data_IF_991255217514
#
_entry.id   IF_991255217514
#
_cell.length_a   1.000
_cell.length_b   1.000
_cell.length_c   1.000
_cell.angle_alpha   90.00
_cell.angle_beta   90.00
_cell.angle_gamma   90.00
#
_symmetry.space_group_name_H-M   'P 1'
#
loop_
_entity.id
_entity.type
_entity.pdbx_description
1 polymer ?
#
# COMPACT_ATOMS: atom_id res chain seq x y z
N UNK A 1 -20.06 -8.07 -3.15
CA UNK A 1 -19.21 -7.77 -4.61
C UNK A 1 -18.25 -8.72 -4.87
N UNK A 2 -16.85 -8.42 -4.86
CA UNK A 2 -16.45 -10.13 -4.96
C UNK A 2 -16.88 -11.53 -4.49
N UNK A 3 -17.45 -11.41 -3.12
CA UNK A 3 -18.16 -11.85 -1.97
C UNK A 3 -19.33 -12.47 -2.47
N UNK A 4 -19.85 -12.18 -3.81
CA UNK A 4 -21.46 -12.43 -4.03
C UNK A 4 -21.09 -13.25 -5.22
N UNK A 5 -20.64 -13.05 -5.90
CA UNK A 5 -20.38 -13.70 -7.59
C UNK A 5 -19.79 -14.82 -7.86
N UNK A 6 -19.12 -15.51 -6.79
CA UNK A 6 -18.83 -16.96 -7.21
C UNK A 6 -17.20 -17.12 -6.37
N UNK A 7 -16.41 -16.00 -6.10
CA UNK A 7 -15.35 -16.26 -5.29
C UNK A 7 -15.32 -15.99 -4.05
N UNK A 8 -15.80 -17.32 -3.18
CA UNK A 8 -16.48 -17.93 -2.08
C UNK A 8 -15.58 -17.53 -1.08
N UNK A 9 -13.56 -16.98 -0.98
CA UNK A 9 -12.94 -17.57 -0.59
C UNK A 9 -12.79 -15.79 -0.17
N UNK A 10 -12.54 -15.44 1.13
CA UNK A 10 -12.14 -14.74 1.67
C UNK A 10 -10.22 -14.10 1.16
N UNK A 11 -9.90 -14.81 1.70
CA UNK A 11 -8.49 -14.41 1.70
C UNK A 11 -8.28 -14.16 -0.25
N UNK A 12 -8.80 -15.24 -0.71
CA UNK A 12 -8.39 -14.93 -2.52
C UNK A 12 -9.34 -13.22 -2.81
N UNK A 13 -10.40 -12.66 -2.55
CA UNK A 13 -10.51 -11.58 -2.69
C UNK A 13 -9.91 -10.48 -1.79
N UNK A 14 -9.34 -10.83 -0.91
CA UNK A 14 -7.74 -9.58 -0.27
C UNK A 14 -7.17 -9.88 -0.98
N UNK A 15 -6.63 -10.90 -1.39
CA UNK A 15 -5.21 -10.95 -2.19
C UNK A 15 -5.59 -10.00 -3.78
N UNK A 16 -6.36 -10.43 -4.44
CA UNK A 16 -6.94 -9.28 -5.82
C UNK A 16 -6.88 -7.89 -5.17
N UNK A 17 -7.80 -7.44 -4.05
CA UNK A 17 -7.72 -6.70 -3.38
C UNK A 17 -5.96 -5.94 -3.43
N UNK A 18 -5.24 -6.84 -2.45
CA UNK A 18 -4.15 -5.73 -2.48
C UNK A 18 -2.61 -6.53 -3.77
N UNK A 19 -3.61 -6.91 -4.76
CA UNK A 19 -2.56 -6.80 -6.29
C UNK A 19 -2.88 -5.11 -6.68
N UNK A 20 -4.39 -5.00 -6.60
CA UNK A 20 -4.86 -3.43 -7.39
C UNK A 20 -4.54 -2.30 -6.49
N UNK A 21 -4.26 -2.97 -4.99
CA UNK A 21 -4.13 -1.40 -4.60
C UNK A 21 -2.17 -1.49 -4.62
N UNK A 22 -1.52 -2.47 -5.05
CA UNK A 22 0.09 -2.26 -5.31
C UNK A 22 0.13 -1.43 -6.75
N UNK A 23 -1.13 -1.73 -7.68
CA UNK A 23 -0.63 -1.00 -8.68
C UNK A 23 -0.89 0.24 -8.80
N UNK A 24 -2.29 0.35 -7.98
CA UNK A 24 -1.87 2.05 -7.34
C UNK A 24 -1.01 2.80 -7.31
N UNK A 25 -0.58 2.15 -5.93
CA UNK A 25 0.75 2.72 -5.16
C UNK A 25 2.01 2.62 -6.01
N UNK A 26 2.14 2.35 -7.19
CA UNK A 26 3.53 2.01 -7.79
C UNK A 26 3.41 3.13 -8.78
N UNK A 27 1.94 3.30 -8.99
CA UNK A 27 1.80 4.63 -10.37
C UNK A 27 1.83 5.72 -9.36
N UNK A 28 1.65 5.80 -8.05
CA UNK A 28 1.70 7.18 -7.23
C UNK A 28 2.93 7.32 -7.02
N UNK A 29 3.82 6.76 -6.87
CA UNK A 29 5.41 6.45 -7.02
C UNK A 29 5.79 6.90 -8.07
N UNK A 30 5.58 6.63 -9.68
CA UNK A 30 5.68 7.59 -10.33
C UNK A 30 5.36 8.40 -10.44
N UNK A 31 4.51 8.83 -10.36
CA UNK A 31 3.87 10.58 -10.84
C UNK A 31 4.97 11.28 -9.80
N UNK A 32 5.53 10.74 -8.60
CA UNK A 32 6.21 11.51 -7.29
C UNK A 32 7.53 11.66 -8.52
N UNK A 33 8.14 10.84 -8.79
CA UNK A 33 9.70 10.40 -9.44
C UNK A 33 9.62 11.37 -10.72
N UNK A 34 8.65 11.20 -11.46
CA UNK A 34 8.14 12.23 -12.79
C UNK A 34 8.14 13.73 -12.23
N UNK A 35 7.46 13.89 -11.11
CA UNK A 35 7.32 15.30 -10.51
C UNK A 35 8.98 16.02 -9.80
N UNK A 36 9.91 14.93 -9.42
CA UNK A 36 11.05 15.48 -8.88
C UNK A 36 11.77 15.57 -10.04
N UNK A 37 11.95 14.48 -11.05
CA UNK A 37 12.64 14.87 -11.87
C UNK A 37 12.62 15.79 -12.53
N UNK A 38 11.24 16.45 -13.69
CA UNK A 38 11.02 17.37 -14.12
C UNK A 38 11.79 18.73 -13.18
N UNK A 39 11.13 18.81 -11.90
CA UNK A 39 11.36 19.87 -11.24
C UNK A 39 12.93 20.15 -10.85
N UNK A 40 14.07 18.43 -10.90
CA UNK A 40 15.32 18.98 -10.65
C UNK A 40 16.42 18.96 -12.05
N UNK A 41 15.67 18.44 -13.06
CA UNK A 41 15.97 18.50 -14.09
C UNK A 41 16.98 17.11 -14.40
N UNK A 42 16.48 16.59 -13.47
CA UNK A 42 17.39 15.05 -13.48
C UNK A 42 16.68 13.76 -14.47
N UNK A 43 17.54 12.89 -15.12
CA UNK A 43 16.76 11.71 -15.43
C UNK A 43 16.72 10.59 -14.36
N UNK A 44 15.83 9.90 -14.30
CA UNK A 44 14.87 9.16 -14.16
C UNK A 44 14.38 7.70 -14.41
N UNK A 45 15.20 6.80 -13.95
CA UNK A 45 14.67 5.47 -14.87
C UNK A 45 12.98 4.82 -14.43
N UNK A 46 12.20 4.92 -15.03
CA UNK A 46 10.77 4.44 -15.22
C UNK A 46 10.79 2.89 -14.88
N UNK A 47 9.31 3.14 -13.97
CA UNK A 47 9.03 1.71 -13.85
C UNK A 47 7.98 1.35 -14.89
N UNK A 48 7.60 1.91 -15.33
CA UNK A 48 6.27 1.60 -16.72
C UNK A 48 7.13 1.86 -17.87
N UNK A 49 6.64 1.22 -18.74
CA UNK A 49 7.12 1.18 -20.19
C UNK A 49 6.69 2.99 -20.75
N UNK A 50 7.53 3.35 -21.43
CA UNK A 50 6.89 4.74 -21.98
C UNK A 50 5.79 4.66 -22.92
N UNK A 51 6.33 3.64 -24.35
CA UNK A 51 5.19 3.07 -25.04
C UNK A 51 3.82 2.44 -24.11
N UNK A 52 3.42 2.18 -23.46
CA UNK A 52 2.85 1.31 -22.66
C UNK A 52 1.61 2.46 -21.62
N UNK A 53 1.18 3.80 -21.86
CA UNK A 53 0.80 4.23 -20.79
C UNK A 53 -0.23 3.76 -19.82
N UNK A 54 -1.47 2.58 -20.63
CA UNK A 54 -2.28 1.90 -20.21
C UNK A 54 -1.90 1.26 -19.41
N UNK A 55 -0.57 0.96 -18.97
CA UNK A 55 -0.31 -0.01 -17.79
C UNK A 55 -0.37 0.82 -16.39
N UNK A 56 -0.60 1.80 -16.57
CA UNK A 56 -0.57 3.23 -15.70
C UNK A 56 -2.08 3.51 -14.60
N UNK A 57 -1.97 2.84 -13.74
CA UNK A 57 -3.21 3.28 -12.87
C UNK A 57 -4.22 4.18 -13.06
N UNK A 58 -3.93 5.55 -13.01
CA UNK A 58 -4.43 6.66 -13.44
C UNK A 58 -4.76 6.66 -14.92
N UNK A 59 -4.53 5.47 -15.72
CA UNK A 59 -4.96 5.86 -17.35
C UNK A 59 -5.73 5.14 -17.25
N UNK A 60 -5.91 3.38 -17.41
CA UNK A 60 -6.70 2.60 -17.44
C UNK A 60 -7.93 2.77 -16.27
N UNK A 61 -7.95 3.28 -15.30
CA UNK A 61 -9.13 3.72 -14.00
C UNK A 61 -10.23 4.83 -15.12
N UNK A 62 -9.69 5.31 -16.22
CA UNK A 62 -10.86 6.20 -17.14
C UNK A 62 -10.95 6.03 -17.92
N UNK A 63 -10.48 4.26 -18.75
CA UNK A 63 -10.65 4.21 -20.14
C UNK A 63 -12.12 3.90 -20.48
N UNK A 64 -13.15 3.86 -19.30
CA UNK A 64 -14.53 3.42 -19.55
C UNK A 64 -15.25 1.78 -20.14
N UNK A 65 -13.93 1.68 -21.35
CA UNK A 65 -14.75 0.25 -21.28
C UNK A 65 -14.03 -0.85 -20.75
N UNK A 66 -15.04 -1.64 -20.17
CA UNK A 66 -14.60 -2.76 -18.64
C UNK A 66 -14.28 -3.89 -19.68
N UNK A 67 -14.52 -3.77 -20.87
CA UNK A 67 -13.75 -5.37 -21.21
C UNK A 67 -12.40 -5.40 -22.10
N UNK A 68 -11.89 -3.95 -22.35
CA UNK A 68 -10.37 -4.05 -22.65
C UNK A 68 -10.07 -3.49 -21.22
N UNK A 69 -10.68 -2.90 -20.38
CA UNK A 69 -9.80 -2.90 -18.90
C UNK A 69 -9.48 -4.16 -18.60
N UNK A 70 -10.34 -5.12 -18.76
CA UNK A 70 -10.21 -6.78 -18.43
C UNK A 70 -9.35 -7.54 -19.48
N UNK A 71 -9.48 -7.03 -20.32
CA UNK A 71 -8.19 -7.68 -21.56
C UNK A 71 -7.14 -7.23 -21.32
N UNK A 72 -6.67 -6.08 -21.02
CA UNK A 72 -5.03 -5.55 -20.85
C UNK A 72 -4.89 -5.78 -19.69
N UNK A 73 -5.58 -6.17 -18.19
CA UNK A 73 -5.43 -6.20 -16.93
C UNK A 73 -5.01 -7.85 -16.83
N UNK A 74 -5.70 -8.89 -17.40
CA UNK A 74 -5.21 -10.30 -18.01
C UNK A 74 -4.02 -10.66 -18.66
N UNK A 75 -3.80 -9.80 -19.80
CA UNK A 75 -2.94 -10.57 -20.91
C UNK A 75 -1.78 -9.50 -20.09
N UNK A 76 -1.69 -8.38 -19.97
CA UNK A 76 -0.70 -7.45 -19.56
C UNK A 76 -0.40 -7.00 -18.68
N UNK A 77 -1.01 -6.20 -18.03
CA UNK A 77 -0.70 -5.59 -16.50
C UNK A 77 -0.16 -6.43 -15.74
N UNK A 78 -0.98 -7.79 -15.50
CA UNK A 78 -0.70 -8.00 -14.69
C UNK A 78 0.27 -9.09 -14.57
N UNK A 79 0.39 -9.69 -15.82
CA UNK A 79 2.21 -10.11 -15.86
C UNK A 79 2.94 -9.75 -16.25
N UNK A 80 2.94 -8.12 -16.33
CA UNK A 80 3.95 -7.01 -16.30
C UNK A 80 4.27 -6.87 -15.01
N UNK A 81 3.28 -6.04 -13.81
CA UNK A 81 3.38 -6.37 -12.61
C UNK A 81 4.54 -7.15 -11.50
N UNK A 82 3.81 -8.44 -12.99
CA UNK A 82 4.00 -10.05 -11.68
C UNK A 82 5.79 -10.36 -11.71
N UNK A 83 6.34 -9.90 -12.78
CA UNK A 83 7.77 -9.81 -13.52
C UNK A 83 8.54 -8.25 -13.31
N UNK A 84 8.07 -7.24 -12.49
CA UNK A 84 8.99 -6.25 -12.04
C UNK A 84 10.11 -6.90 -11.42
N UNK A 85 11.39 -6.76 -11.59
CA UNK A 85 12.39 -6.96 -10.66
C UNK A 85 12.69 -5.57 -10.37
N UNK A 86 13.33 -6.21 -8.53
CA UNK A 86 14.07 -4.72 -8.61
C UNK A 86 14.88 -5.22 -8.60
N UNK A 87 16.14 -4.00 -7.73
CA UNK A 87 17.64 -4.26 -8.21
C UNK A 87 18.39 -5.58 -7.48
N UNK A 88 17.56 -6.54 -6.87
CA UNK A 88 17.81 -8.19 -6.43
C UNK A 88 16.83 -8.76 -6.78
N UNK A 89 16.79 -9.62 -7.43
CA UNK A 89 16.20 -11.11 -8.00
C UNK A 89 15.49 -11.69 -7.08
N UNK A 90 15.40 -11.25 -5.34
CA UNK A 90 14.84 -11.58 -4.34
C UNK A 90 14.44 -11.28 -3.65
N UNK A 91 13.76 -9.64 -4.04
CA UNK A 91 12.85 -9.37 -3.20
C UNK A 91 11.32 -9.69 -2.06
N UNK A 92 10.46 -8.99 -1.00
CA UNK A 92 10.02 -9.86 -0.89
C UNK A 92 8.97 -10.08 -1.05
N UNK A 93 8.90 -8.96 -2.07
CA UNK A 93 7.66 -8.32 -3.81
C UNK A 93 7.51 -9.87 -4.25
N UNK A 94 8.78 -9.58 -4.52
CA UNK A 94 9.24 -10.67 -6.21
C UNK A 94 9.02 -11.87 -5.63
N UNK A 95 9.11 -12.83 -4.22
CA UNK A 95 8.60 -14.05 -4.09
C UNK A 95 7.00 -14.25 -3.77
N UNK A 96 6.27 -13.00 -3.61
CA UNK A 96 4.68 -13.12 -3.31
C UNK A 96 4.30 -13.16 -4.30
N UNK A 97 4.39 -12.32 -5.59
CA UNK A 97 4.30 -12.32 -6.71
C UNK A 97 4.36 -13.19 -7.96
N UNK A 98 5.42 -14.13 -7.35
CA UNK A 98 5.64 -15.41 -8.44
C UNK A 98 4.90 -15.77 -8.84
N UNK A 99 4.23 -16.57 -7.83
CA UNK A 99 2.88 -17.33 -8.17
C UNK A 99 1.29 -16.93 -8.13
N UNK A 100 1.41 -15.38 -7.77
CA UNK A 100 0.50 -14.92 -8.07
C UNK A 100 -0.56 -14.88 -9.16
N UNK A 101 -1.99 -15.54 -8.87
CA UNK A 101 -2.87 -15.30 -10.09
C UNK A 101 -4.23 -14.51 -9.83
N UNK A 102 -4.10 -13.31 -11.13
CA UNK A 102 -5.42 -12.53 -11.31
C UNK A 102 -6.47 -13.45 -11.29
N UNK A 103 -7.50 -13.73 -10.59
CA UNK A 103 -9.09 -14.02 -10.26
C UNK A 103 -10.16 -13.34 -9.98
N UNK A 104 -10.11 -12.29 -10.67
CA UNK A 104 -11.17 -11.59 -11.03
C UNK A 104 -11.61 -11.79 -12.05
N UNK A 105 -12.84 -12.36 -12.54
CA UNK A 105 -12.91 -13.23 -13.81
C UNK A 105 -13.96 -12.36 -14.39
N UNK A 106 -14.82 -10.98 -14.04
CA UNK A 106 -15.89 -10.42 -14.84
C UNK A 106 -15.27 -9.00 -14.92
N UNK A 107 -14.99 -8.38 -15.98
CA UNK A 107 -15.23 -6.98 -17.01
C UNK A 107 -15.92 -6.23 -15.62
N UNK A 108 -16.93 -5.95 -15.92
CA UNK A 108 -17.83 -5.08 -14.95
C UNK A 108 -17.52 -5.46 -13.15
N UNK A 109 -17.13 -6.74 -12.44
CA UNK A 109 -16.31 -6.65 -11.39
C UNK A 109 -15.83 -5.90 -11.07
N UNK A 110 -14.32 -6.15 -12.14
CA UNK A 110 -13.12 -5.29 -12.03
C UNK A 110 -12.96 -3.71 -12.46
N UNK A 111 -14.19 -3.37 -13.20
CA UNK A 111 -14.18 -2.11 -12.79
C UNK A 111 -14.83 -1.46 -11.56
N UNK A 112 -15.84 -2.10 -11.22
CA UNK A 112 -15.93 -1.62 -9.87
C UNK A 112 -15.38 -1.39 -9.00
N UNK A 113 -13.99 -2.43 -8.96
CA UNK A 113 -13.47 -2.94 -7.49
C UNK A 113 -12.43 -1.28 -7.68
N UNK A 114 -12.09 -1.62 -8.85
CA UNK A 114 -11.05 -0.37 -9.59
C UNK A 114 -11.69 1.53 -9.14
N UNK A 115 -12.99 1.49 -9.56
CA UNK A 115 -13.94 2.77 -8.77
C UNK A 115 -13.79 2.50 -7.14
N UNK A 116 -14.12 1.71 -6.93
CA UNK A 116 -13.97 1.74 -5.10
C UNK A 116 -12.60 2.17 -4.61
N UNK A 117 -11.74 1.45 -4.93
CA UNK A 117 -10.17 1.70 -4.92
C UNK A 117 -9.64 3.19 -5.02
N UNK A 118 -10.41 3.47 -6.20
CA UNK A 118 -9.78 5.05 -6.35
C UNK A 118 -9.91 6.21 -5.65
N UNK A 119 -11.32 5.84 -4.77
CA UNK A 119 -11.69 6.87 -3.74
C UNK A 119 -10.82 6.57 -2.62
N UNK A 120 -10.21 5.72 -2.61
CA UNK A 120 -9.29 6.06 -1.35
C UNK A 120 -8.00 6.72 -1.88
N UNK A 121 -7.37 7.56 -0.58
CA UNK A 121 -6.44 7.87 -0.99
C UNK A 121 -5.17 7.22 -0.85
N UNK A 122 -3.48 7.36 -1.37
CA UNK A 122 -2.64 6.42 -1.69
C UNK A 122 -1.79 7.44 -0.86
N UNK A 123 -0.79 6.25 -0.72
CA UNK A 123 0.97 6.76 -0.05
C UNK A 123 1.08 8.10 -1.05
N UNK A 124 1.48 9.28 -0.92
CA UNK A 124 1.90 10.45 -1.80
C UNK A 124 0.87 11.34 -2.46
N UNK A 125 -0.36 11.37 -1.92
CA UNK A 125 -1.34 12.39 -1.83
C UNK A 125 -1.46 13.35 -0.48
N UNK A 126 -1.11 14.87 -0.99
CA UNK A 126 -0.42 15.70 -0.09
C UNK A 126 -1.49 15.91 0.92
N UNK A 127 -0.98 14.90 1.79
CA UNK A 127 -1.48 14.71 3.35
C UNK A 127 -0.19 15.35 4.18
N UNK A 128 -0.34 16.68 4.46
CA UNK A 128 0.34 17.46 5.51
C UNK A 128 0.63 16.21 6.87
N UNK A 129 2.17 15.94 7.35
CA UNK A 129 2.24 15.09 8.44
C UNK A 129 2.17 16.06 9.64
N UNK A 130 0.71 16.99 9.60
CA UNK A 130 0.34 17.62 10.65
C UNK A 130 -1.50 17.52 10.78
N UNK A 131 -1.97 17.71 11.48
CA UNK A 131 -2.94 17.60 11.83
C UNK A 131 -3.68 16.30 12.16
N UNK A 132 -4.05 15.79 13.26
CA UNK A 132 -5.15 15.08 13.81
C UNK A 132 -6.58 15.07 13.51
N UNK A 133 -6.40 14.61 12.27
CA UNK A 133 -7.54 14.08 11.15
C UNK A 133 -7.31 12.43 11.23
N UNK A 134 -8.37 11.58 11.65
CA UNK A 134 -8.29 10.00 12.30
C UNK A 134 -8.51 9.81 10.45
N UNK A 135 -7.72 10.10 9.43
CA UNK A 135 -8.06 9.93 8.01
C UNK A 135 -7.18 8.57 8.08
N UNK A 136 -8.22 7.50 7.02
CA UNK A 136 -7.83 6.34 6.60
C UNK A 136 -6.06 6.30 6.20
N UNK A 137 -5.16 6.02 6.89
CA UNK A 137 -3.83 6.70 6.63
C UNK A 137 -2.98 5.53 6.02
N UNK A 138 -3.59 4.58 6.18
CA UNK A 138 -2.66 2.99 5.72
C UNK A 138 -3.67 2.24 4.69
N UNK A 139 -2.81 1.47 3.75
CA UNK A 139 -3.11 0.03 3.03
C UNK A 139 -3.72 -0.95 4.63
N UNK A 140 -3.60 -0.65 5.32
CA UNK A 140 -3.98 -1.22 6.77
C UNK A 140 -5.36 -1.43 7.10
N UNK A 141 -5.76 0.37 6.80
CA UNK A 141 -7.10 0.85 6.91
C UNK A 141 -8.18 -0.22 6.47
N UNK A 142 -7.82 0.09 4.96
CA UNK A 142 -8.68 -0.45 3.76
C UNK A 142 -8.93 -1.96 4.20
N UNK A 143 -7.67 -2.42 4.14
CA UNK A 143 -7.35 -3.86 4.91
C UNK A 143 -8.58 -4.46 5.80
N UNK A 144 -8.66 -3.86 7.26
CA UNK A 144 -9.31 -3.60 8.32
C UNK A 144 -11.03 -3.22 7.89
N UNK A 145 -11.22 -2.61 6.98
CA UNK A 145 -12.60 -2.02 6.85
C UNK A 145 -12.90 -3.31 5.77
N UNK A 146 -12.15 -3.62 5.11
CA UNK A 146 -13.05 -4.92 4.33
C UNK A 146 -12.81 -6.21 5.32
N UNK A 147 -12.53 -6.59 5.99
CA UNK A 147 -12.20 -7.63 7.06
C UNK A 147 -13.14 -7.74 8.17
N UNK A 148 -13.48 -5.90 8.48
CA UNK A 148 -14.59 -5.66 9.23
C UNK A 148 -16.08 -6.02 8.24
N UNK A 149 -16.02 -5.39 7.11
CA UNK A 149 -16.91 -6.14 6.36
C UNK A 149 -17.12 -7.92 6.10
N UNK A 150 -16.29 -8.63 6.26
CA UNK A 150 -16.10 -10.20 6.11
C UNK A 150 -16.62 -11.09 7.85
N UNK A 151 -16.66 -9.92 8.75
CA UNK A 151 -16.44 -10.23 9.72
C UNK A 151 -18.07 -11.07 10.60
N UNK A 152 -18.75 -10.94 9.84
CA UNK A 152 -20.19 -11.87 9.22
C UNK A 152 -20.56 -13.28 9.86
N UNK A 153 -18.91 -13.67 9.32
CA UNK A 153 -19.20 -15.09 9.68
C UNK A 153 -17.94 -14.89 11.01
N UNK A 154 -18.49 -15.80 11.77
CA UNK A 154 -17.60 -15.91 13.39
C UNK A 154 -16.46 -17.03 12.82
N UNK A 155 -15.93 -17.33 12.01
CA UNK A 155 -14.58 -17.90 11.72
C UNK A 155 -13.48 -17.61 11.18
N UNK A 156 -13.86 -16.66 11.28
CA UNK A 156 -12.47 -15.71 10.95
C UNK A 156 -11.99 -14.50 11.69
N UNK A 157 -12.08 -14.57 12.86
CA UNK A 157 -11.76 -13.83 13.82
C UNK A 157 -10.46 -14.37 14.46
N UNK A 158 -10.06 -15.46 14.36
CA UNK A 158 -8.90 -16.21 14.92
C UNK A 158 -7.42 -15.05 13.83
N UNK A 159 -7.95 -14.60 13.26
CA UNK A 159 -6.78 -13.76 12.35
C UNK A 159 -6.68 -12.23 12.71
N UNK A 160 -7.39 -11.69 13.77
CA UNK A 160 -7.30 -10.52 13.85
C UNK A 160 -7.01 -10.49 15.40
N UNK A 161 -6.27 -9.06 16.02
CA UNK A 161 -6.49 -8.39 17.06
C UNK A 161 -6.92 -6.84 16.78
N UNK A 162 -7.99 -6.47 17.56
CA UNK A 162 -8.39 -5.59 17.81
C UNK A 162 -7.99 -4.46 17.63
N UNK A 163 -8.17 -3.18 16.66
CA UNK A 163 -7.03 -1.86 16.88
C UNK A 163 -6.56 -1.26 18.32
N UNK A 164 -7.54 -1.24 19.34
CA UNK A 164 -7.37 -0.44 20.59
C UNK A 164 -6.25 -1.46 21.32
N UNK A 165 -6.54 -2.98 21.04
CA UNK A 165 -5.65 -3.77 21.60
C UNK A 165 -4.10 -3.66 21.21
N UNK A 166 -4.02 -3.74 19.94
CA UNK A 166 -2.74 -3.09 19.29
C UNK A 166 -2.29 -1.72 19.60
N UNK A 167 -3.06 -0.95 19.63
CA UNK A 167 -2.39 0.31 20.27
C UNK A 167 -2.06 0.43 21.30
N UNK A 168 -2.61 -0.36 22.47
CA UNK A 168 -2.60 -0.87 24.19
C UNK A 168 -0.94 -1.37 24.26
N UNK A 169 -1.02 -2.76 23.38
CA UNK A 169 0.29 -3.38 23.40
C UNK A 169 1.59 -2.69 22.87
N UNK A 170 1.56 -2.05 21.53
CA UNK A 170 2.70 -0.35 21.58
C UNK A 170 2.86 0.54 22.43
N UNK A 171 1.92 1.02 23.47
CA UNK A 171 1.88 1.57 24.00
C UNK A 171 2.40 1.36 25.39
N UNK A 172 2.13 0.61 25.79
CA UNK A 172 2.85 -0.31 27.38
C UNK A 172 4.57 -1.14 26.51
N UNK A 173 4.64 -1.24 25.25
CA UNK A 173 6.23 -1.48 24.73
C UNK A 173 6.86 -0.63 24.92
N UNK A 174 6.69 0.38 24.43
CA UNK A 174 7.16 1.79 24.68
C UNK A 174 9.03 1.00 23.47
N UNK A 175 8.54 0.22 21.67
CA UNK A 175 9.84 0.05 21.39
C UNK A 175 10.38 1.26 20.71
N UNK A 176 11.35 1.23 20.49
CA UNK A 176 12.60 2.10 20.34
C UNK A 176 13.47 1.85 18.46
N UNK A 177 13.88 2.62 18.09
CA UNK A 177 15.14 2.18 17.01
C UNK A 177 16.22 0.67 17.24
N UNK A 178 16.64 1.09 18.14
CA UNK A 178 17.51 -0.56 18.98
C UNK A 178 16.97 -1.33 18.83
N UNK A 179 15.77 -1.74 19.29
CA UNK A 179 14.70 -2.81 19.67
C UNK A 179 14.30 -4.04 18.06
N UNK A 180 14.81 -5.14 18.28
CA UNK A 180 14.72 -5.85 16.85
C UNK A 180 12.97 -6.41 17.46
N UNK A 181 11.76 -6.26 17.00
CA UNK A 181 10.08 -6.47 17.46
C UNK A 181 10.16 -8.21 16.20
N UNK A 182 9.47 -9.03 17.35
CA UNK A 182 9.19 -10.38 16.47
C UNK A 182 7.69 -10.29 16.72
N UNK A 183 7.24 -11.06 15.64
CA UNK A 183 5.75 -11.49 16.10
C UNK A 183 5.65 -12.66 15.75
N UNK A 184 5.55 -14.05 16.14
CA UNK A 184 5.73 -15.30 15.72
C UNK A 184 4.14 -15.69 15.17
N UNK A 185 3.74 -15.32 15.45
CA UNK A 185 1.87 -15.35 15.30
C UNK A 185 1.24 -14.84 13.81
N UNK A 186 2.24 -13.51 13.36
CA UNK A 186 1.68 -12.59 12.36
C UNK A 186 0.83 -12.84 11.14
N UNK A 187 0.73 -14.25 10.69
CA UNK A 187 0.52 -14.93 9.50
C UNK A 187 1.03 -13.85 8.09
N UNK A 188 -0.04 -13.36 7.64
CA UNK A 188 0.48 -12.71 6.35
C UNK A 188 0.32 -11.54 6.81
N UNK A 189 -0.06 -10.83 7.96
CA UNK A 189 -0.77 -9.48 8.62
C UNK A 189 0.50 -9.00 9.57
N UNK A 190 0.97 -8.45 9.13
CA UNK A 190 2.43 -7.87 9.89
C UNK A 190 1.70 -6.48 10.72
N UNK A 191 0.41 -6.40 11.25
CA UNK A 191 -0.15 -4.96 12.41
C UNK A 191 0.46 -4.74 13.12
N UNK A 192 0.96 -5.83 14.19
CA UNK A 192 1.57 -5.12 15.32
C UNK A 192 3.36 -4.70 15.13
N UNK A 193 3.80 -5.36 14.05
CA UNK A 193 4.97 -4.84 13.69
C UNK A 193 4.91 -3.99 13.05
N UNK A 194 3.76 -3.44 11.84
CA UNK A 194 4.02 -2.39 11.16
C UNK A 194 3.44 -1.25 12.34
N UNK A 195 2.93 -1.13 13.10
CA UNK A 195 2.55 -0.33 14.28
C UNK A 195 3.43 0.05 15.56
N UNK A 196 4.28 -1.05 15.42
CA UNK A 196 5.65 -0.47 16.23
C UNK A 196 6.30 0.04 15.44
N UNK A 197 6.63 -0.13 14.30
CA UNK A 197 7.46 0.29 13.20
C UNK A 197 7.04 2.18 13.00
N UNK A 198 5.84 1.95 12.78
CA UNK A 198 4.90 3.17 12.50
C UNK A 198 5.47 4.36 13.72
N UNK A 199 4.90 3.86 15.21
CA UNK A 199 5.66 4.54 16.13
C UNK A 199 6.30 5.31 16.13
N UNK A 200 7.52 3.75 15.98
CA UNK A 200 9.03 4.66 16.37
C UNK A 200 9.11 5.92 14.95
N UNK A 201 8.78 5.34 13.81
CA UNK A 201 9.32 7.02 12.87
C UNK A 201 8.42 7.67 12.83
N UNK A 202 7.07 8.04 13.72
CA UNK A 202 6.09 9.26 14.07
C UNK A 202 7.31 9.52 15.52
N UNK A 203 7.72 8.81 16.48
CA UNK A 203 8.55 9.72 17.56
C UNK A 203 9.79 10.09 16.54
N UNK A 204 10.59 9.75 15.73
CA UNK A 204 11.70 10.03 15.49
C UNK A 204 11.50 11.65 14.78
N UNK A 205 10.23 11.41 13.61
CA UNK A 205 10.12 12.85 13.16
C UNK A 205 9.25 13.74 14.00
N UNK A 206 9.14 13.32 15.15
CA UNK A 206 8.14 14.62 15.83
C UNK A 206 10.24 15.22 16.99
N UNK A 207 11.01 14.17 16.65
CA UNK A 207 12.78 14.33 17.23
C UNK A 207 13.22 15.49 16.42
N UNK A 208 13.02 15.32 14.93
CA UNK A 208 13.52 15.68 13.71
C UNK A 208 13.98 17.17 13.56
N UNK A 209 12.67 18.18 14.02
CA UNK A 209 12.44 19.76 13.92
C UNK A 209 13.21 20.01 15.35
N UNK A 210 13.48 19.06 16.45
CA UNK A 210 14.21 19.29 17.72
C UNK A 210 15.58 19.53 17.43
N UNK A 211 15.90 18.18 16.67
CA UNK A 211 17.46 18.24 16.45
C UNK A 211 18.20 19.16 15.51
N UNK A 212 17.06 19.28 14.85
CA UNK A 212 17.91 20.87 13.56
C UNK A 212 17.58 21.77 14.52
N UNK A 213 17.18 22.71 15.79
CA UNK A 213 16.79 23.54 16.65
C UNK A 213 18.05 23.46 17.38
N UNK A 214 18.44 22.23 18.10
CA UNK A 214 19.82 22.23 18.65
C UNK A 214 21.48 22.65 17.57
N UNK A 215 21.47 22.14 16.52
CA UNK A 215 22.74 22.25 15.61
C UNK A 215 22.66 23.38 15.23
N UNK A 216 21.62 25.05 15.22
CA UNK A 216 21.83 26.02 14.86
C UNK A 216 23.01 26.84 15.38
N UNK A 217 22.92 26.37 17.31
CA UNK A 217 24.32 27.95 17.69
C UNK A 217 25.16 28.04 18.14
N UNK A 218 25.78 27.61 16.77
CA UNK A 218 27.48 27.68 16.88
C UNK A 218 28.08 28.00 15.89
N UNK A 219 27.58 29.32 14.52
CA UNK A 219 28.68 30.07 14.37
C UNK A 219 28.05 31.42 13.81
N UNK A 220 29.19 31.88 14.25
CA UNK A 220 28.90 33.84 14.91
C UNK A 220 29.53 34.10 12.88
N UNK A 221 28.50 35.03 12.29
CA UNK A 221 28.94 35.90 11.39
C UNK A 221 30.10 36.52 12.13
N UNK A 222 31.08 37.01 11.16
CA UNK A 222 32.44 37.50 11.47
C UNK A 222 33.57 36.60 12.40
#
# INVERSE_FOLDING_TARGET
>A
MLWTEGNANPLTNIEQLTYLLFMKDLDSVELGRESDAEFLGISYERIFPKDKPEYRWSTFKNMGDAQEVYRLMTQEIFPFIKNLKGDTDDTAFSRYMREAIFQINKPATLQKVISILDEFPTRGSDIDFDSDTQGINDIGDIYEYLLSKLSTAGKNGQFRTPRHIIDMMVELMQPTIKDIISDPAMGSRVIIMTEANSSIKSKVLKLLPKLKTEETDSLCVA
#
